data_IF_098864850602
#
_entry.id   IF_098864850602
#
_cell.length_a   1.000
_cell.length_b   1.000
_cell.length_c   1.000
_cell.angle_alpha   90.00
_cell.angle_beta   90.00
_cell.angle_gamma   90.00
#
_symmetry.space_group_name_H-M   'P 1'
#
loop_
_entity.id
_entity.type
_entity.pdbx_description
1 polymer ?
#
# COMPACT_ATOMS: atom_id res chain seq x y z
N UNK A 1 -16.31 -28.81 -12.65
CA UNK A 1 -15.86 -27.32 -13.23
C UNK A 1 -15.06 -26.51 -11.89
N UNK A 2 -14.14 -25.93 -13.11
CA UNK A 2 -12.91 -24.91 -12.50
C UNK A 2 -13.76 -24.09 -12.34
N UNK A 3 -13.59 -23.81 -10.94
CA UNK A 3 -14.16 -21.99 -10.88
C UNK A 3 -12.68 -21.33 -10.98
N UNK A 4 -13.34 -20.23 -12.18
CA UNK A 4 -12.11 -19.54 -12.53
C UNK A 4 -12.08 -18.17 -11.03
N UNK A 5 -10.94 -18.93 -10.78
CA UNK A 5 -10.08 -18.56 -9.28
C UNK A 5 -10.75 -17.06 -8.91
N UNK A 6 -11.11 -16.41 -7.84
CA UNK A 6 -11.49 -14.83 -7.40
C UNK A 6 -10.06 -14.36 -7.20
N UNK A 7 -10.32 -12.84 -7.32
CA UNK A 7 -9.71 -12.19 -6.89
C UNK A 7 -10.12 -10.68 -5.95
N UNK A 8 -9.56 -10.77 -5.30
CA UNK A 8 -9.86 -9.62 -3.62
C UNK A 8 -9.12 -8.44 -4.24
N UNK A 9 -9.85 -7.70 -4.26
CA UNK A 9 -8.91 -6.23 -4.30
C UNK A 9 -9.60 -5.01 -3.14
N UNK A 10 -8.70 -4.81 -2.13
CA UNK A 10 -9.28 -3.66 -1.49
C UNK A 10 -8.55 -1.88 -1.36
N UNK A 11 -9.22 -1.47 -1.50
CA UNK A 11 -9.05 0.00 -1.59
C UNK A 11 -9.24 0.96 -0.61
N UNK A 12 -8.43 1.60 0.18
CA UNK A 12 -8.61 2.67 1.42
C UNK A 12 -8.19 3.83 0.82
N UNK A 13 -8.92 4.82 0.75
CA UNK A 13 -8.38 6.16 0.58
C UNK A 13 -8.46 7.04 1.98
N UNK A 14 -7.56 7.87 1.91
CA UNK A 14 -7.93 8.49 3.21
C UNK A 14 -7.89 9.82 2.71
N UNK A 15 -8.21 11.11 3.03
CA UNK A 15 -7.48 11.90 2.77
C UNK A 15 -6.55 12.59 3.68
N UNK A 16 -5.51 13.45 3.20
CA UNK A 16 -4.06 13.98 3.93
C UNK A 16 -4.08 14.84 3.70
N UNK A 17 -2.89 15.53 3.91
CA UNK A 17 -2.53 17.39 3.99
C UNK A 17 -2.26 17.48 2.50
N UNK A 18 -2.57 18.93 1.96
CA UNK A 18 -2.43 19.18 0.38
C UNK A 18 -1.01 19.09 0.49
N UNK A 19 -0.40 18.52 -1.00
CA UNK A 19 1.21 18.38 -1.32
C UNK A 19 0.99 19.12 -2.98
N UNK A 20 2.25 19.61 -3.03
CA UNK A 20 2.17 20.28 -4.47
C UNK A 20 2.35 19.14 -5.34
N UNK A 21 1.90 18.79 -6.77
CA UNK A 21 2.12 18.19 -7.94
C UNK A 21 3.25 17.44 -7.94
N UNK A 22 4.53 18.04 -8.16
CA UNK A 22 5.78 17.78 -8.07
C UNK A 22 5.98 16.71 -6.58
N UNK A 23 5.15 16.80 -5.48
CA UNK A 23 5.51 15.88 -4.51
C UNK A 23 5.04 14.21 -4.26
N UNK A 24 3.84 14.50 -5.36
CA UNK A 24 2.81 13.04 -5.94
C UNK A 24 4.24 12.02 -5.87
N UNK A 25 3.70 10.89 -5.58
CA UNK A 25 3.96 9.69 -5.58
C UNK A 25 2.99 8.47 -5.87
N UNK A 26 3.97 7.42 -6.66
CA UNK A 26 3.36 6.04 -6.72
C UNK A 26 4.51 4.87 -6.60
N UNK A 27 3.94 3.88 -5.34
CA UNK A 27 5.04 3.33 -5.79
C UNK A 27 4.25 1.84 -5.43
N UNK A 28 5.33 0.67 -5.91
CA UNK A 28 4.25 -0.75 -5.93
C UNK A 28 5.37 -1.69 -5.27
N UNK A 29 4.86 -2.87 -4.74
CA UNK A 29 5.24 -3.40 -4.29
C UNK A 29 6.82 -3.34 -3.17
N UNK A 30 8.00 -4.22 -3.53
CA UNK A 30 9.15 -3.95 -2.91
C UNK A 30 9.65 -2.40 -2.92
N UNK A 31 9.19 -1.32 -3.66
CA UNK A 31 9.48 -0.38 -3.52
C UNK A 31 8.64 0.65 -2.05
N UNK A 32 7.53 -0.02 -2.08
CA UNK A 32 6.98 0.47 -0.65
C UNK A 32 8.07 -0.06 0.76
N UNK A 33 8.43 -0.60 0.72
CA UNK A 33 9.65 -0.79 1.73
C UNK A 33 10.33 0.16 1.91
N UNK A 34 10.89 0.68 0.62
CA UNK A 34 12.25 1.74 1.08
C UNK A 34 11.54 3.20 1.11
N UNK A 35 10.43 2.95 0.39
CA UNK A 35 10.15 4.91 0.39
C UNK A 35 8.99 5.28 1.33
N UNK A 36 8.37 4.47 2.01
CA UNK A 36 7.22 4.58 2.71
C UNK A 36 7.87 4.79 4.69
N UNK A 37 8.33 5.58 4.91
CA UNK A 37 8.60 6.20 6.69
C UNK A 37 7.94 6.38 7.43
N UNK A 38 8.13 5.89 8.78
CA UNK A 38 6.50 6.94 9.67
C UNK A 38 7.50 8.22 9.76
N UNK A 39 6.28 9.30 9.52
CA UNK A 39 6.70 10.40 10.18
C UNK A 39 6.00 10.59 11.51
N UNK A 40 5.73 9.32 12.36
CA UNK A 40 6.10 9.57 13.71
C UNK A 40 7.34 9.79 14.27
N UNK A 41 7.64 10.62 15.67
CA UNK A 41 8.80 10.88 16.56
C UNK A 41 9.65 9.71 16.97
N UNK A 42 8.69 8.68 17.20
CA UNK A 42 9.34 7.36 17.76
C UNK A 42 9.27 6.23 16.54
N UNK A 43 10.59 6.21 16.16
CA UNK A 43 10.95 5.97 15.18
C UNK A 43 10.71 4.13 15.28
N UNK A 44 11.06 3.80 16.64
CA UNK A 44 11.42 2.71 16.90
C UNK A 44 10.13 1.96 17.26
N UNK A 45 9.13 2.36 17.34
CA UNK A 45 7.59 1.43 17.51
C UNK A 45 6.89 1.62 16.42
N UNK A 46 7.21 2.53 15.77
CA UNK A 46 6.56 3.02 14.44
C UNK A 46 6.84 2.51 12.80
N UNK A 47 5.65 2.96 12.24
CA UNK A 47 5.95 2.39 10.78
C UNK A 47 6.43 0.94 10.35
N UNK A 48 5.37 0.13 10.85
CA UNK A 48 5.22 -1.46 10.31
C UNK A 48 4.17 -1.61 10.21
N UNK A 49 2.54 -1.01 9.99
CA UNK A 49 1.40 -1.47 9.62
C UNK A 49 2.01 -1.66 7.87
N UNK A 50 2.13 -0.75 7.04
CA UNK A 50 2.05 -0.86 5.52
C UNK A 50 3.09 -1.90 5.41
N UNK A 51 4.64 -2.54 5.99
CA UNK A 51 4.91 -3.46 6.00
C UNK A 51 4.31 -4.65 6.17
N UNK A 52 3.38 -4.52 7.35
CA UNK A 52 2.80 -6.09 7.50
C UNK A 52 1.74 -6.14 6.72
N UNK A 53 1.13 -5.21 5.54
CA UNK A 53 0.21 -5.33 5.03
C UNK A 53 1.04 -6.24 4.14
N UNK A 54 1.95 -5.51 3.35
CA UNK A 54 3.13 -6.45 2.34
C UNK A 54 3.00 -7.63 2.39
N UNK A 55 3.72 -7.87 3.70
CA UNK A 55 4.32 -9.46 4.03
C UNK A 55 2.80 -10.00 3.94
N UNK A 56 1.87 -9.80 4.21
CA UNK A 56 0.55 -10.41 4.02
C UNK A 56 -0.22 -10.77 2.39
N UNK A 57 -0.08 -9.65 1.79
CA UNK A 57 -0.08 -9.49 0.24
C UNK A 57 0.65 -10.69 -0.26
N UNK A 58 2.26 -10.60 0.31
CA UNK A 58 3.30 -11.28 -0.60
C UNK A 58 2.69 -12.68 -0.40
N UNK A 59 2.02 -13.00 1.00
CA UNK A 59 2.20 -14.66 1.25
C UNK A 59 1.28 -15.19 0.04
N UNK A 60 -0.12 -14.39 -0.35
CA UNK A 60 -0.84 -15.02 -1.06
C UNK A 60 -0.65 -14.50 -2.48
N UNK A 61 0.56 -14.69 -2.74
CA UNK A 61 1.12 -13.92 -4.34
C UNK A 61 0.01 -12.79 -4.91
N UNK A 62 -0.01 -11.46 -4.25
CA UNK A 62 -0.82 -10.57 -4.29
C UNK A 62 0.51 -9.48 -4.46
N UNK A 63 -0.07 -8.32 -4.68
CA UNK A 63 0.60 -6.84 -5.31
C UNK A 63 -0.20 -5.94 -4.01
N UNK A 64 0.56 -4.88 -4.01
CA UNK A 64 0.39 -3.81 -3.57
C UNK A 64 0.75 -2.53 -3.78
N UNK A 65 -0.15 -1.48 -3.89
CA UNK A 65 0.21 -0.09 -4.62
C UNK A 65 0.33 0.89 -3.15
N UNK A 66 0.70 1.83 -3.23
CA UNK A 66 0.49 3.23 -2.29
C UNK A 66 0.81 4.48 -3.03
N UNK A 67 -0.42 4.71 -3.14
CA UNK A 67 -0.04 6.30 -3.87
C UNK A 67 -0.14 7.58 -3.18
N UNK A 68 0.19 9.20 -3.05
CA UNK A 68 0.11 10.31 -2.35
C UNK A 68 -0.15 11.00 -3.98
N UNK A 69 -1.06 12.02 -3.63
CA UNK A 69 -1.63 12.72 -4.68
C UNK A 69 -2.36 14.14 -3.81
N UNK A 70 -2.56 14.62 -4.25
CA UNK A 70 -3.35 16.13 -4.10
C UNK A 70 -4.60 15.94 -2.98
N UNK A 71 -3.92 16.32 -1.93
CA UNK A 71 -4.73 16.14 -0.59
C UNK A 71 -5.50 14.37 -0.24
N UNK A 72 -5.44 13.52 -1.41
CA UNK A 72 -5.40 12.07 -1.02
C UNK A 72 -3.72 11.01 -0.74
N UNK A 73 -4.23 10.23 0.07
CA UNK A 73 -3.59 8.85 0.09
C UNK A 73 -4.52 7.71 -0.02
N UNK A 74 -3.38 6.53 -0.91
CA UNK A 74 -4.41 5.35 -1.18
C UNK A 74 -3.47 4.04 -0.77
N UNK A 75 -3.75 3.37 -0.77
CA UNK A 75 -3.61 2.11 -0.56
C UNK A 75 -4.25 0.86 -1.12
N UNK A 76 -3.62 0.15 -1.61
CA UNK A 76 -4.49 -0.95 -2.91
C UNK A 76 -3.98 -2.17 -2.48
N UNK A 77 -4.15 -3.34 -2.61
CA UNK A 77 -4.11 -4.47 -2.21
C UNK A 77 -4.83 -5.40 -3.52
N UNK A 78 -3.81 -6.07 -4.21
CA UNK A 78 -4.80 -7.53 -4.85
C UNK A 78 -4.35 -8.73 -4.36
N UNK A 79 -5.29 -9.26 -4.17
CA UNK A 79 -4.65 -10.50 -4.25
C UNK A 79 -5.30 -11.87 -5.03
N UNK A 80 -4.66 -12.43 -6.05
CA UNK A 80 -5.11 -13.58 -6.80
C UNK A 80 -5.14 -15.07 -6.19
N UNK A 81 -6.67 -15.73 -6.08
CA UNK A 81 -6.22 -17.24 -5.66
C UNK A 81 -5.91 -18.01 -6.85
N UNK A 82 -4.67 -18.69 -6.70
CA UNK A 82 -4.39 -19.97 -7.53
C UNK A 82 -4.37 -21.16 -7.15
#
# INVERSE_FOLDING_TARGET
MRYNKGMLKLVVANNCNSISEADTYEYHNRRILSSITTAKKDKKNHGYGLKNVYRIVRKYNGSMMVKREKDRFVAEVVIIEE
#
